data_IF_512232134698
#
_entry.id   IF_512232134698
#
_cell.length_a   1.000
_cell.length_b   1.000
_cell.length_c   1.000
_cell.angle_alpha   90.00
_cell.angle_beta   90.00
_cell.angle_gamma   90.00
#
_symmetry.space_group_name_H-M   'P 1'
#
loop_
_entity.id
_entity.type
_entity.pdbx_description
1 polymer ?
#
# COMPACT_ATOMS: atom_id res chain seq x y z
N UNK A 1 -6.85 -4.42 -0.65
CA UNK A 1 -6.39 -5.39 0.20
C UNK A 1 -5.47 -5.53 -0.64
N UNK A 2 -5.91 -6.65 -1.73
CA UNK A 2 -5.26 -7.29 -2.68
C UNK A 2 -4.40 -7.05 -3.45
N UNK A 3 -4.20 -5.65 -3.93
CA UNK A 3 -3.88 -4.81 -4.89
C UNK A 3 -2.41 -4.25 -4.33
N UNK A 4 -2.82 -4.05 -3.16
CA UNK A 4 -1.27 -3.37 -1.93
C UNK A 4 -0.65 -4.72 -1.62
N UNK A 5 -1.10 -5.73 -1.38
CA UNK A 5 -0.47 -7.12 -0.91
C UNK A 5 0.08 -7.69 -1.87
N UNK A 6 -0.17 -7.07 -3.33
CA UNK A 6 0.45 -7.66 -4.68
C UNK A 6 1.68 -7.20 -4.83
N UNK A 7 1.31 -5.65 -4.66
CA UNK A 7 2.55 -4.68 -4.49
C UNK A 7 3.89 -5.13 -3.47
N UNK A 8 3.52 -5.27 -2.13
CA UNK A 8 4.28 -5.30 -1.38
C UNK A 8 5.03 -6.69 -1.44
N UNK A 9 4.10 -7.66 -2.70
CA UNK A 9 4.78 -8.89 -3.00
C UNK A 9 5.75 -9.17 -3.76
N UNK A 10 5.81 -8.20 -4.52
CA UNK A 10 6.79 -8.03 -5.68
C UNK A 10 7.73 -7.05 -5.14
N UNK A 11 7.54 -6.57 -4.59
CA UNK A 11 8.91 -5.88 -3.72
C UNK A 11 9.32 -6.16 -3.15
N UNK A 12 9.17 -7.07 -2.27
CA UNK A 12 9.29 -8.06 -1.30
C UNK A 12 9.95 -8.89 -2.06
N UNK A 13 9.61 -9.40 -2.82
CA UNK A 13 10.23 -11.03 -4.29
C UNK A 13 11.46 -10.10 -4.46
N UNK A 14 12.07 -9.07 -4.68
CA UNK A 14 13.24 -8.98 -5.07
C UNK A 14 12.98 -8.92 -6.91
N UNK A 15 11.76 -8.99 -7.36
CA UNK A 15 11.77 -9.21 -8.57
C UNK A 15 13.13 -8.48 -9.58
N UNK A 16 13.28 -6.88 -8.84
CA UNK A 16 14.39 -6.12 -9.13
C UNK A 16 15.32 -5.87 -8.70
N UNK A 17 16.46 -5.78 -8.33
CA UNK A 17 17.36 -5.62 -7.13
C UNK A 17 17.16 -4.29 -6.47
N UNK A 18 16.85 -3.35 -7.39
CA UNK A 18 16.84 -2.23 -6.77
C UNK A 18 15.15 -1.69 -6.40
N UNK A 19 14.50 -3.13 -6.08
CA UNK A 19 13.06 -2.35 -6.06
C UNK A 19 12.05 -2.28 -6.89
N UNK A 20 11.48 -1.25 -6.64
CA UNK A 20 10.24 -0.94 -7.36
C UNK A 20 10.98 0.05 -8.58
N UNK A 21 11.02 -0.36 -9.76
CA UNK A 21 11.51 0.66 -10.32
C UNK A 21 11.18 1.89 -10.66
N UNK A 22 9.79 2.23 -10.82
CA UNK A 22 9.08 3.47 -10.92
C UNK A 22 9.01 4.70 -9.95
N UNK A 23 9.58 3.60 -8.54
CA UNK A 23 9.62 4.56 -7.40
C UNK A 23 10.96 5.28 -7.13
N UNK A 24 12.11 4.55 -8.28
CA UNK A 24 13.50 5.15 -7.68
C UNK A 24 13.40 6.01 -9.08
N UNK A 25 12.82 5.66 -10.26
CA UNK A 25 12.56 6.79 -11.54
C UNK A 25 12.04 8.17 -10.85
N UNK A 26 11.04 7.97 -10.58
CA UNK A 26 10.53 8.97 -9.94
C UNK A 26 11.20 9.95 -8.76
N UNK A 27 11.40 9.38 -8.02
CA UNK A 27 12.46 10.48 -7.03
C UNK A 27 13.78 10.73 -7.77
N UNK A 28 14.22 10.44 -8.68
CA UNK A 28 15.24 10.50 -9.76
C UNK A 28 14.91 11.72 -10.50
N UNK A 29 13.59 11.70 -11.31
CA UNK A 29 12.76 12.56 -12.49
C UNK A 29 11.72 13.83 -11.95
N UNK A 30 11.75 13.53 -10.67
CA UNK A 30 10.11 14.42 -9.75
C UNK A 30 10.06 16.07 -10.33
N UNK A 31 11.86 16.18 -9.80
CA UNK A 31 12.05 17.92 -10.56
C UNK A 31 13.06 18.16 -11.24
N UNK A 32 13.03 17.06 -12.53
CA UNK A 32 13.30 17.37 -14.03
C UNK A 32 12.50 17.41 -15.05
N UNK A 33 11.77 18.50 -15.33
CA UNK A 33 11.01 18.51 -16.58
C UNK A 33 11.62 18.13 -17.88
N UNK A 34 10.82 17.35 -18.76
CA UNK A 34 11.31 16.61 -19.89
C UNK A 34 10.46 15.49 -19.63
N UNK A 35 10.63 14.61 -21.38
CA UNK A 35 9.69 13.11 -21.93
C UNK A 35 10.03 12.33 -20.52
N UNK A 36 10.81 12.18 -20.26
CA UNK A 36 11.49 10.82 -18.65
C UNK A 36 9.88 11.31 -17.75
N UNK A 37 10.20 12.43 -17.40
CA UNK A 37 9.38 12.70 -15.78
C UNK A 37 8.34 12.99 -16.43
N UNK A 38 7.64 13.32 -17.57
CA UNK A 38 6.11 12.73 -18.31
C UNK A 38 5.74 11.91 -18.40
N UNK A 39 6.47 10.96 -18.69
CA UNK A 39 6.13 9.45 -18.66
C UNK A 39 6.08 8.49 -17.73
N UNK A 40 6.86 9.04 -16.58
CA UNK A 40 6.97 8.34 -15.31
C UNK A 40 5.56 8.74 -14.56
N UNK A 41 5.37 10.17 -14.58
CA UNK A 41 4.06 11.09 -14.18
C UNK A 41 2.65 10.08 -14.48
N UNK A 42 3.08 10.35 -15.90
CA UNK A 42 1.37 9.13 -16.68
C UNK A 42 1.08 8.00 -15.66
N UNK A 43 2.37 6.86 -15.31
CA UNK A 43 2.85 5.97 -14.75
C UNK A 43 2.18 5.81 -13.46
N UNK A 44 3.08 6.68 -12.74
CA UNK A 44 2.18 7.17 -11.28
C UNK A 44 0.92 7.48 -11.32
N UNK A 45 0.38 8.74 -12.40
CA UNK A 45 -1.08 8.28 -12.16
C UNK A 45 -2.00 7.54 -12.32
N UNK A 46 -1.59 6.53 -13.28
CA UNK A 46 -1.80 5.12 -13.66
C UNK A 46 -2.18 4.31 -12.18
N UNK A 47 -1.33 4.23 -11.71
CA UNK A 47 -1.14 3.47 -10.74
C UNK A 47 -1.66 4.10 -9.38
N UNK A 48 -1.67 5.48 -8.81
CA UNK A 48 -3.05 6.38 -7.98
C UNK A 48 -4.45 5.78 -8.51
N UNK A 49 -4.58 6.09 -9.81
CA UNK A 49 -6.03 5.69 -10.49
C UNK A 49 -6.71 4.61 -10.34
N UNK A 50 -5.33 3.34 -10.73
CA UNK A 50 -6.05 1.96 -10.20
C UNK A 50 -6.57 1.60 -8.80
N UNK A 51 -5.91 2.11 -7.81
CA UNK A 51 -6.01 2.01 -6.39
C UNK A 51 -7.33 2.90 -6.30
N UNK A 52 -7.53 4.06 -6.69
CA UNK A 52 -8.35 5.23 -6.63
C UNK A 52 -9.81 4.16 -7.22
N UNK A 53 -9.66 3.67 -8.10
CA UNK A 53 -10.84 2.84 -9.37
C UNK A 53 -11.02 1.87 -8.08
N UNK A 54 -10.18 0.84 -7.55
CA UNK A 54 -10.57 -0.43 -6.07
C UNK A 54 -11.52 0.54 -4.99
N UNK A 55 -11.40 1.60 -4.78
CA UNK A 55 -11.85 1.95 -3.76
C UNK A 55 -13.31 2.44 -4.21
N UNK A 56 -13.70 3.15 -5.33
CA UNK A 56 -14.94 3.73 -5.73
C UNK A 56 -16.07 1.96 -5.99
N UNK A 57 -15.15 1.21 -6.76
CA UNK A 57 -15.72 -0.21 -6.68
C UNK A 57 -16.39 -0.44 -5.57
N UNK A 58 -15.51 -0.83 -4.74
CA UNK A 58 -15.61 -1.36 -3.28
C UNK A 58 -17.27 -0.35 -2.33
N UNK A 59 -17.31 0.77 -3.24
CA UNK A 59 -17.87 1.93 -2.29
C UNK A 59 -19.16 1.44 -2.83
N UNK A 60 -19.57 1.27 -4.40
CA UNK A 60 -20.61 0.67 -5.18
C UNK A 60 -20.95 -0.47 -4.65
N UNK A 61 -19.93 -1.07 -4.20
CA UNK A 61 -20.63 -3.10 -3.45
C UNK A 61 -20.97 -2.71 -2.46
N UNK A 62 -20.79 -1.52 -2.01
CA UNK A 62 -21.43 -1.54 -0.08
C UNK A 62 -20.24 -1.91 1.04
N UNK A 63 -19.01 -2.03 0.37
CA UNK A 63 -17.97 -2.69 1.10
C UNK A 63 -17.07 -1.80 1.98
N UNK A 64 -17.46 -0.66 0.98
CA UNK A 64 -16.90 1.30 2.22
C UNK A 64 -17.49 2.18 2.23
N UNK A 65 -17.59 2.82 3.06
CA UNK A 65 -18.34 3.66 3.36
C UNK A 65 -18.34 4.63 2.46
N UNK A 66 -19.20 5.65 2.24
CA UNK A 66 -19.47 6.78 0.87
C UNK A 66 -19.00 7.72 0.72
N UNK A 67 -18.36 8.26 2.20
CA UNK A 67 -17.99 9.33 2.66
C UNK A 67 -16.32 9.63 2.60
N UNK A 68 -16.01 8.38 2.27
CA UNK A 68 -14.30 8.02 2.33
C UNK A 68 -13.97 8.57 0.94
N UNK A 69 -13.73 9.75 0.54
CA UNK A 69 -12.49 9.96 0.26
C UNK A 69 -11.53 9.13 -0.72
N UNK A 70 -11.82 8.41 -2.35
CA UNK A 70 -10.88 7.86 -2.86
C UNK A 70 -9.96 7.88 -2.79
N UNK A 71 -8.91 9.35 -3.08
CA UNK A 71 -8.21 9.98 -3.57
C UNK A 71 -7.24 9.67 -2.40
N UNK A 72 -7.68 10.06 -1.46
CA UNK A 72 -6.81 10.31 0.07
C UNK A 72 -6.05 8.56 0.36
N UNK A 73 -7.21 7.94 0.28
CA UNK A 73 -7.45 6.78 0.35
C UNK A 73 -5.93 5.74 -0.96
N UNK A 74 -6.12 6.43 -1.87
CA UNK A 74 -4.89 5.94 -2.98
C UNK A 74 -3.69 6.63 -2.79
N UNK A 75 -3.65 8.16 -2.27
CA UNK A 75 -2.38 8.35 -1.85
C UNK A 75 -1.65 7.67 -0.71
N UNK A 76 -2.49 7.19 0.28
CA UNK A 76 -1.91 6.86 1.77
C UNK A 76 -1.61 5.31 1.58
N UNK A 77 -2.11 4.83 0.48
CA UNK A 77 -1.49 3.43 0.51
C UNK A 77 -0.41 3.11 -0.74
N UNK A 78 -0.50 4.54 -1.68
CA UNK A 78 1.24 4.52 -1.87
C UNK A 78 1.80 5.06 -1.34
N UNK A 79 2.04 5.99 -0.25
CA UNK A 79 2.97 6.73 0.76
C UNK A 79 3.11 5.43 1.12
N UNK A 80 2.58 4.05 1.30
CA UNK A 80 3.00 3.19 2.58
C UNK A 80 3.67 2.63 2.23
N UNK A 81 3.30 1.98 0.49
CA UNK A 81 3.76 1.28 -0.17
C UNK A 81 5.77 1.89 -0.47
N UNK A 82 5.67 2.99 -1.10
CA UNK A 82 6.66 3.89 -1.06
C UNK A 82 7.79 3.88 -0.07
N UNK A 83 7.12 3.77 1.19
CA UNK A 83 7.76 3.97 2.36
C UNK A 83 8.42 2.58 2.69
N UNK A 84 7.82 1.54 2.77
CA UNK A 84 8.08 -0.04 2.58
C UNK A 84 9.58 -0.58 1.63
N UNK A 85 9.06 -0.04 0.50
CA UNK A 85 10.25 0.11 -0.76
C UNK A 85 11.30 0.76 -0.16
N UNK A 86 11.12 2.00 0.23
CA UNK A 86 12.66 3.10 0.55
C UNK A 86 12.90 2.41 2.07
N UNK A 87 12.80 1.84 2.82
CA UNK A 87 13.27 1.05 3.80
C UNK A 87 13.67 0.08 4.15
N UNK A 88 13.39 -0.63 3.13
CA UNK A 88 13.96 -1.83 2.60
C UNK A 88 14.90 -2.11 1.89
N UNK A 89 15.34 -0.69 0.95
CA UNK A 89 16.12 -0.93 -0.48
C UNK A 89 17.30 0.02 0.69
N UNK A 90 16.67 0.89 1.43
CA UNK A 90 18.10 1.93 2.20
C UNK A 90 18.95 0.91 3.50
N UNK A 91 17.76 0.23 3.95
CA UNK A 91 17.94 0.01 5.41
C UNK A 91 17.99 -1.48 5.53
N UNK A 92 17.62 -2.67 4.50
CA UNK A 92 17.36 -3.83 4.64
C UNK A 92 16.23 -4.12 5.21
N UNK A 93 15.58 -3.16 5.66
CA UNK A 93 14.52 -3.62 6.86
C UNK A 93 13.48 -3.97 5.99
N UNK A 94 13.31 -5.61 6.19
CA UNK A 94 12.49 -6.90 5.83
C UNK A 94 11.05 -6.89 6.81
N UNK A 95 11.10 -5.93 7.99
CA UNK A 95 9.75 -5.76 8.69
C UNK A 95 8.97 -4.64 8.40
N UNK A 96 9.50 -3.88 7.15
CA UNK A 96 8.89 -2.37 6.66
C UNK A 96 7.80 -2.50 6.38
N UNK A 97 7.68 -3.85 5.29
CA UNK A 97 6.27 -4.70 4.94
C UNK A 97 5.47 -4.92 5.58
N UNK A 98 5.88 -5.89 6.79
CA UNK A 98 4.82 -5.99 7.99
C UNK A 98 4.18 -4.85 8.32
N UNK A 99 4.77 -3.78 8.44
CA UNK A 99 4.16 -2.87 8.99
C UNK A 99 3.30 -1.70 7.62
N UNK A 100 4.28 -1.56 6.73
CA UNK A 100 3.00 -0.77 5.93
C UNK A 100 1.48 -1.88 5.41
N UNK A 101 1.69 -3.64 5.41
CA UNK A 101 0.53 -4.74 5.91
C UNK A 101 -0.02 -4.15 6.66
N UNK A 102 0.39 -3.41 8.21
CA UNK A 102 -0.63 -3.35 9.17
C UNK A 102 -1.03 -1.86 8.87
N UNK A 103 -0.45 -1.01 8.40
CA UNK A 103 -0.79 0.17 8.59
C UNK A 103 -2.22 0.53 7.47
N UNK A 104 -2.07 -0.22 6.15
CA UNK A 104 -3.60 -0.41 5.26
C UNK A 104 -4.81 -1.05 5.56
N UNK A 105 -3.98 -2.04 6.27
CA UNK A 105 -5.14 -2.99 7.14
C UNK A 105 -6.16 -2.30 7.69
N UNK A 106 -5.28 -1.25 8.58
CA UNK A 106 -6.27 -0.49 9.75
C UNK A 106 -7.13 0.37 9.01
N UNK A 107 -6.57 1.64 7.81
CA UNK A 107 -7.02 2.56 7.16
C UNK A 107 -8.09 1.63 6.26
N UNK A 108 -8.05 0.16 5.65
CA UNK A 108 -9.20 -0.24 5.29
C UNK A 108 -10.09 -0.75 5.92
N UNK A 109 -9.82 -1.11 7.53
CA UNK A 109 -10.96 -1.40 8.78
C UNK A 109 -11.38 -0.19 8.92
N UNK A 110 -11.15 0.78 9.06
CA UNK A 110 -11.39 2.30 9.94
C UNK A 110 -12.94 3.05 8.86
N UNK A 111 -12.50 2.06 7.55
CA UNK A 111 -13.35 2.84 6.83
C UNK A 111 -14.34 1.42 5.79
N UNK A 112 -14.09 0.86 6.08
CA UNK A 112 -14.94 -0.95 5.71
C UNK A 112 -16.47 -0.54 6.41
N UNK A 113 -17.27 -1.20 5.79
CA UNK A 113 -18.65 -1.63 6.20
C UNK A 113 -18.47 -2.89 7.14
N UNK A 114 -19.85 -3.77 7.32
CA UNK A 114 -19.46 -4.64 7.98
C UNK A 114 -18.92 -6.09 6.90
N UNK A 115 -19.81 -5.58 5.58
CA UNK A 115 -20.00 -6.29 4.32
C UNK A 115 -18.42 -6.13 3.91
N UNK A 116 -17.60 -5.35 3.93
CA UNK A 116 -16.15 -5.24 3.75
C UNK A 116 -15.07 -5.49 4.63
N UNK A 117 -15.63 -5.46 5.77
CA UNK A 117 -14.47 -5.98 7.14
C UNK A 117 -14.47 -7.82 7.06
N UNK A 118 -15.55 -8.18 6.52
CA UNK A 118 -15.54 -9.60 6.44
C UNK A 118 -14.88 -9.88 5.28
N UNK A 119 -14.38 -9.50 4.30
CA UNK A 119 -13.13 -9.96 3.27
C UNK A 119 -11.92 -9.22 3.38
N UNK A 120 -11.30 -8.74 4.96
CA UNK A 120 -10.35 -8.19 5.21
C UNK A 120 -9.80 -9.43 6.02
N UNK A 121 -8.37 -9.93 5.67
CA UNK A 121 -7.48 -10.74 6.73
C UNK A 121 -7.41 -10.31 7.65
N UNK A 122 -7.91 -11.70 8.75
CA UNK A 122 -8.29 -11.73 10.28
C UNK A 122 -6.96 -11.06 11.26
N UNK A 123 -7.81 -10.22 12.08
CA UNK A 123 -6.75 -9.91 12.95
C UNK A 123 -6.02 -10.98 13.74
N UNK A 124 -4.40 -10.80 12.99
CA UNK A 124 -3.39 -11.44 14.19
C UNK A 124 -3.63 -10.75 15.81
N UNK A 125 -4.43 -11.73 16.24
CA UNK A 125 -4.31 -11.32 18.10
C UNK A 125 -2.77 -11.86 18.18
N UNK A 126 -2.26 -11.16 18.97
CA UNK A 126 -0.49 -11.42 19.51
C UNK A 126 -1.27 -12.46 20.82
N UNK A 127 -1.06 -13.99 20.55
CA UNK A 127 -0.80 -14.51 21.86
C UNK A 127 -0.08 -13.90 22.81
N UNK A 128 -0.86 -13.56 23.95
CA UNK A 128 0.09 -13.29 25.08
C UNK A 128 1.14 -13.97 25.47
N UNK A 129 2.29 -13.70 25.51
CA UNK A 129 3.51 -14.49 26.48
C UNK A 129 2.87 -14.78 27.65
N UNK A 130 1.62 -15.40 28.09
CA UNK A 130 1.94 -15.69 29.49
C UNK A 130 3.15 -16.51 29.98
N UNK A 131 3.62 -15.51 30.82
CA UNK A 131 5.00 -15.62 31.20
C UNK A 131 4.50 -16.67 32.27
N UNK A 132 5.03 -18.09 32.27
CA UNK A 132 4.85 -18.76 33.46
C UNK A 132 6.11 -18.58 34.42
N UNK A 133 5.48 -18.01 35.46
CA UNK A 133 6.06 -17.41 36.75
C UNK A 133 6.67 -19.28 37.34
N UNK A 134 7.53 -19.48 37.41
CA UNK A 134 8.51 -20.51 38.18
C UNK A 134 9.19 -19.58 39.69
#
# INVERSE_FOLDING_TARGET
WKLSDIWLNYVQGGVFSGGCFFAAAAAEFDSRPGPVHDRIAEIMKEWLGTIRRAVVESQKAGQMNKDVDPSQLAFEFNALELGANWAFQLYGDKQAFARARAAILERLRRHSTKSGSSLLPPIKEKRGHVRAMR
#
